data_IF_369915531613
#
_entry.id   IF_369915531613
#
_cell.length_a   1.000
_cell.length_b   1.000
_cell.length_c   1.000
_cell.angle_alpha   90.00
_cell.angle_beta   90.00
_cell.angle_gamma   90.00
#
_symmetry.space_group_name_H-M   'P 1'
#
loop_
_entity.id
_entity.type
_entity.pdbx_description
1 polymer ?
#
# COMPACT_ATOMS: atom_id res chain seq x y z
N UNK A 1 -12.49 25.54 16.94
CA UNK A 1 -12.37 24.35 16.06
C UNK A 1 -11.60 23.92 14.99
N UNK A 2 -10.79 24.67 14.35
CA UNK A 2 -9.75 25.28 13.11
C UNK A 2 -8.81 24.11 13.43
N UNK A 3 -8.31 24.43 14.96
CA UNK A 3 -7.32 24.19 15.95
C UNK A 3 -6.79 22.27 15.65
N UNK A 4 -8.48 21.56 15.78
CA UNK A 4 -8.47 20.42 15.74
C UNK A 4 -8.57 19.87 14.15
N UNK A 5 -8.49 20.09 13.56
CA UNK A 5 -8.60 19.62 11.71
C UNK A 5 -7.63 19.86 11.53
N UNK A 6 -6.23 21.02 11.98
CA UNK A 6 -5.04 20.88 11.05
C UNK A 6 -4.15 19.97 12.29
N UNK A 7 -4.65 19.77 13.27
CA UNK A 7 -4.01 18.67 13.85
C UNK A 7 -3.97 17.22 13.48
N UNK A 8 -5.40 16.90 13.13
CA UNK A 8 -5.72 15.36 12.36
C UNK A 8 -5.08 15.45 11.21
N UNK A 9 -4.80 16.58 10.37
CA UNK A 9 -4.40 16.52 8.85
C UNK A 9 -2.90 16.42 9.08
N UNK A 10 -2.25 17.04 9.77
CA UNK A 10 -0.90 16.99 10.18
C UNK A 10 -0.61 15.39 10.70
N UNK A 11 -1.11 14.71 11.69
CA UNK A 11 -0.85 12.83 12.10
C UNK A 11 -1.55 12.09 10.93
N UNK A 12 -2.38 12.38 10.10
CA UNK A 12 -2.52 12.03 8.80
C UNK A 12 -1.58 11.76 8.00
N UNK A 13 -1.21 13.18 7.24
CA UNK A 13 0.53 13.14 6.92
C UNK A 13 1.69 12.37 7.30
N UNK A 14 1.80 12.72 8.65
CA UNK A 14 2.66 11.36 9.45
C UNK A 14 2.73 10.37 9.07
N UNK A 15 2.10 9.55 9.17
CA UNK A 15 1.34 8.20 9.51
C UNK A 15 1.29 7.91 8.07
N UNK A 16 1.03 9.01 7.02
CA UNK A 16 0.84 8.22 5.45
C UNK A 16 2.68 8.02 5.14
N UNK A 17 3.36 9.21 5.60
CA UNK A 17 4.60 9.60 5.20
C UNK A 17 5.41 7.90 6.03
N UNK A 18 5.23 7.50 7.25
CA UNK A 18 5.79 6.41 7.46
C UNK A 18 4.82 5.29 6.54
N UNK A 19 4.52 5.00 6.51
CA UNK A 19 3.24 3.78 5.91
C UNK A 19 4.31 3.32 4.62
N UNK A 20 4.00 5.12 3.89
CA UNK A 20 5.15 5.26 2.27
C UNK A 20 6.61 4.33 1.87
N UNK A 21 7.44 4.91 3.14
CA UNK A 21 8.73 4.65 3.43
C UNK A 21 8.61 2.99 3.71
N UNK A 22 7.63 2.01 4.84
CA UNK A 22 7.15 0.99 4.71
C UNK A 22 6.85 0.38 3.25
N UNK A 23 5.98 0.78 2.70
CA UNK A 23 5.69 0.79 1.11
C UNK A 23 6.58 0.41 0.58
N UNK A 24 6.98 0.95 0.24
CA UNK A 24 8.67 1.41 -0.71
C UNK A 24 9.31 -0.07 -0.47
N UNK A 25 9.52 -0.18 0.95
CA UNK A 25 10.71 -0.93 1.61
C UNK A 25 10.06 -2.51 0.82
N UNK A 26 8.59 -2.82 1.29
CA UNK A 26 7.83 -4.09 1.07
C UNK A 26 8.21 -3.85 -0.73
N UNK A 27 7.98 -3.37 -1.82
CA UNK A 27 7.71 -3.72 -3.14
C UNK A 27 8.95 -3.48 -3.87
N UNK A 28 9.44 -2.39 -3.16
CA UNK A 28 11.00 -2.26 -4.28
C UNK A 28 12.00 -3.17 -3.45
N UNK A 29 12.17 -3.13 -2.13
CA UNK A 29 12.90 -4.29 -1.28
C UNK A 29 12.73 -5.27 -1.25
N UNK A 30 11.93 -5.84 -1.55
CA UNK A 30 11.09 -7.48 -0.76
C UNK A 30 11.58 -7.67 0.09
N UNK A 31 11.43 -6.93 1.22
CA UNK A 31 11.95 -6.85 3.09
C UNK A 31 13.26 -7.35 2.91
N UNK A 32 13.99 -7.00 2.16
CA UNK A 32 15.76 -7.20 1.86
C UNK A 32 16.36 -5.92 2.62
N UNK A 33 16.95 -6.26 3.34
CA UNK A 33 17.85 -5.08 4.18
C UNK A 33 19.40 -5.06 2.69
N UNK A 34 19.32 -6.31 2.22
CA UNK A 34 20.57 -6.37 1.24
C UNK A 34 20.06 -6.06 -0.03
N UNK A 35 21.17 -4.78 -0.86
CA UNK A 35 20.84 -5.15 -2.20
C UNK A 35 21.29 -5.94 -2.87
N UNK A 36 22.53 -6.83 -2.58
CA UNK A 36 22.80 -7.98 -3.08
C UNK A 36 21.53 -9.08 -3.14
N UNK A 37 20.75 -9.39 -1.96
CA UNK A 37 19.63 -10.50 -1.92
C UNK A 37 18.61 -10.42 -2.98
N UNK A 38 18.70 -9.09 -3.71
CA UNK A 38 17.24 -8.01 -4.37
C UNK A 38 17.72 -9.28 -5.81
N UNK A 39 16.35 -9.71 -6.65
CA UNK A 39 16.78 -10.69 -7.67
C UNK A 39 17.38 -9.65 -8.75
N UNK A 40 18.06 -10.24 -9.54
CA UNK A 40 19.15 -9.92 -10.91
C UNK A 40 18.32 -9.53 -11.95
N UNK A 41 17.05 -9.52 -12.23
CA UNK A 41 16.31 -10.28 -13.20
C UNK A 41 15.48 -8.81 -13.95
N UNK A 42 14.96 -8.83 -15.03
CA UNK A 42 14.54 -8.61 -15.65
C UNK A 42 13.15 -9.28 -16.81
N UNK A 43 11.94 -9.03 -16.21
CA UNK A 43 10.97 -9.27 -16.63
C UNK A 43 9.70 -8.45 -17.02
N UNK A 44 9.30 -9.28 -17.96
CA UNK A 44 7.77 -8.21 -18.67
C UNK A 44 6.92 -9.39 -18.43
N UNK A 45 5.62 -9.31 -17.25
CA UNK A 45 4.40 -9.65 -17.63
C UNK A 45 3.06 -9.08 -17.47
N UNK A 46 2.46 -9.26 -19.30
CA UNK A 46 1.59 -8.60 -19.98
C UNK A 46 0.40 -9.37 -19.49
N UNK A 47 0.20 -10.71 -19.37
CA UNK A 47 -0.94 -11.34 -18.92
C UNK A 47 -1.22 -11.52 -17.74
N UNK A 48 -2.56 -11.02 -17.41
CA UNK A 48 -2.96 -11.26 -15.93
C UNK A 48 -2.96 -12.47 -15.50
N UNK A 49 -2.60 -12.77 -14.68
CA UNK A 49 -2.75 -14.11 -13.58
C UNK A 49 -1.83 -15.11 -14.09
N UNK A 50 -0.86 -14.61 -15.30
CA UNK A 50 0.04 -15.96 -15.66
C UNK A 50 0.88 -16.02 -14.91
N UNK A 51 2.01 -15.14 -13.92
CA UNK A 51 2.42 -15.24 -13.04
C UNK A 51 1.91 -16.32 -11.79
N UNK A 52 0.76 -16.22 -11.33
CA UNK A 52 0.06 -16.84 -10.43
C UNK A 52 0.83 -18.32 -9.86
N UNK A 53 1.20 -19.01 -9.07
CA UNK A 53 1.76 -20.05 -8.90
C UNK A 53 0.65 -21.28 -8.72
N UNK A 54 1.18 -22.35 -9.23
CA UNK A 54 0.39 -23.59 -9.12
C UNK A 54 1.01 -24.24 -8.00
N UNK A 55 0.01 -24.59 -6.86
CA UNK A 55 0.57 -24.99 -5.66
C UNK A 55 -1.16 -26.02 -5.72
N UNK A 56 -0.30 -27.19 -5.71
CA UNK A 56 -1.46 -28.61 -5.46
C UNK A 56 -2.42 -28.45 -6.06
N UNK A 57 -2.12 -28.33 -7.56
CA UNK A 57 -3.51 -28.21 -8.94
C UNK A 57 -4.21 -27.29 -8.39
N UNK A 58 -3.90 -26.11 -7.59
CA UNK A 58 -4.92 -24.90 -7.48
C UNK A 58 -4.04 -23.59 -7.86
N UNK A 59 -4.64 -22.39 -8.27
CA UNK A 59 -3.61 -22.10 -8.29
C UNK A 59 -3.76 -20.57 -7.11
N UNK A 60 -2.82 -20.55 -6.35
CA UNK A 60 -2.36 -19.42 -5.81
C UNK A 60 -2.25 -17.74 -5.87
N UNK A 61 -3.23 -17.69 -5.05
CA UNK A 61 -3.52 -15.92 -5.15
C UNK A 61 -2.99 -15.66 -3.95
N UNK A 62 -2.71 -15.54 -2.95
CA UNK A 62 -1.87 -15.37 -2.07
C UNK A 62 -1.14 -14.03 -2.33
N UNK A 63 -0.51 -14.15 -3.29
CA UNK A 63 0.60 -12.85 -3.97
C UNK A 63 -0.42 -11.75 -4.17
N UNK A 64 -1.51 -11.92 -5.22
CA UNK A 64 -2.41 -11.18 -5.63
C UNK A 64 -2.93 -10.40 -4.34
N UNK A 65 -3.34 -11.44 -3.61
CA UNK A 65 -4.05 -10.82 -2.19
C UNK A 65 -3.33 -9.84 -1.24
N UNK A 66 -2.21 -10.13 -1.15
CA UNK A 66 -0.92 -9.07 -0.71
C UNK A 66 -0.51 -7.86 -0.69
N UNK A 67 -0.97 -7.60 -2.98
CA UNK A 67 -0.71 -6.91 -3.47
C UNK A 67 -1.91 -5.65 -3.51
N UNK A 68 -3.15 -6.61 -3.49
CA UNK A 68 -4.43 -5.78 -2.84
C UNK A 68 -4.40 -4.80 -1.51
N UNK A 69 -4.12 -5.71 -0.58
CA UNK A 69 -3.82 -5.35 0.99
C UNK A 69 -3.03 -4.52 0.87
N UNK A 70 -2.01 -4.54 0.70
CA UNK A 70 -0.99 -3.23 0.82
C UNK A 70 -1.19 -2.51 0.57
N UNK A 71 -1.79 -1.91 -0.37
CA UNK A 71 -1.97 -0.78 -1.14
C UNK A 71 -3.68 -0.12 -0.26
N UNK A 72 -4.58 -0.97 0.24
CA UNK A 72 -5.56 -0.41 0.81
C UNK A 72 -5.35 0.87 1.69
N UNK A 73 -4.17 0.94 2.47
CA UNK A 73 -3.92 1.88 3.36
C UNK A 73 -3.92 3.11 2.57
N UNK A 74 -3.49 3.06 1.07
CA UNK A 74 -2.80 4.39 0.42
C UNK A 74 -4.47 4.69 0.21
N UNK A 75 -5.50 4.25 -0.33
CA UNK A 75 -6.48 4.40 -0.89
C UNK A 75 -7.38 5.35 0.65
N UNK A 76 -7.08 4.87 1.36
CA UNK A 76 -7.54 5.31 2.74
C UNK A 76 -6.69 6.73 3.10
N UNK A 77 -5.32 6.81 3.07
CA UNK A 77 -4.99 7.89 3.14
C UNK A 77 -5.01 9.36 2.59
N UNK A 78 -5.11 8.50 1.18
CA UNK A 78 -5.57 9.52 0.22
C UNK A 78 -6.76 10.13 0.31
N UNK A 79 -7.94 9.54 1.05
CA UNK A 79 -9.15 10.00 1.18
C UNK A 79 -9.40 10.51 1.75
N UNK A 80 -8.27 10.82 3.33
CA UNK A 80 -8.30 11.71 4.41
C UNK A 80 -7.64 12.80 3.91
N UNK A 81 -6.49 12.73 3.34
CA UNK A 81 -6.07 13.93 3.08
C UNK A 81 -6.75 14.89 1.69
N UNK A 82 -7.59 14.24 0.99
CA UNK A 82 -8.27 15.16 -0.06
C UNK A 82 -9.73 14.70 0.20
N UNK A 83 -10.46 15.26 1.21
CA UNK A 83 -12.06 14.79 1.31
C UNK A 83 -12.87 15.30 0.11
N UNK A 84 -12.53 16.34 -0.06
CA UNK A 84 -13.51 17.08 -1.37
C UNK A 84 -13.36 16.35 -2.95
N UNK A 85 -12.03 15.36 -2.80
CA UNK A 85 -12.02 15.08 -4.58
C UNK A 85 -12.73 14.09 -4.18
N UNK A 86 -13.47 13.88 -5.97
CA UNK A 86 -14.53 13.17 -6.13
C UNK A 86 -13.55 11.37 -6.41
N UNK A 87 -14.38 10.20 -5.77
CA UNK A 87 -13.52 9.29 -5.84
C UNK A 87 -12.82 8.90 -7.28
N UNK A 88 -13.34 9.08 -8.86
CA UNK A 88 -12.28 8.54 -9.79
C UNK A 88 -11.22 9.69 -9.66
N UNK A 89 -11.12 10.52 -9.06
CA UNK A 89 -9.75 11.23 -8.94
C UNK A 89 -9.25 11.07 -8.15
N UNK A 90 -9.38 10.20 -7.56
CA UNK A 90 -8.35 9.36 -6.34
C UNK A 90 -7.83 7.87 -6.72
N UNK A 91 -8.47 7.46 -7.75
CA UNK A 91 -8.12 6.54 -8.19
C UNK A 91 -6.48 6.73 -9.14
N UNK A 92 -6.59 7.87 -9.73
CA UNK A 92 -5.24 8.22 -10.67
C UNK A 92 -3.99 8.36 -9.85
N UNK A 93 -3.91 8.71 -8.52
CA UNK A 93 -2.84 8.87 -7.94
C UNK A 93 -2.11 7.11 -7.88
N UNK A 94 -3.11 6.77 -7.02
CA UNK A 94 -2.71 5.02 -6.58
C UNK A 94 -2.27 4.41 -8.37
N UNK A 95 -2.78 4.25 -9.67
CA UNK A 95 -2.40 3.41 -10.14
C UNK A 95 -1.29 4.10 -10.62
N UNK A 96 -1.03 5.30 -11.04
CA UNK A 96 0.03 6.14 -11.08
C UNK A 96 1.71 5.52 -10.14
N UNK A 97 1.42 5.64 -8.63
CA UNK A 97 1.90 4.77 -7.82
C UNK A 97 2.34 3.89 -8.20
N UNK A 98 1.48 2.55 -8.81
CA UNK A 98 1.14 1.38 -8.87
C UNK A 98 2.34 0.99 -9.81
N UNK A 99 2.22 1.84 -11.11
CA UNK A 99 2.91 1.90 -12.59
C UNK A 99 4.26 2.39 -12.20
N UNK A 100 4.47 3.41 -11.16
CA UNK A 100 5.83 3.74 -11.15
C UNK A 100 6.71 2.65 -10.35
N UNK A 101 6.00 2.05 -9.62
CA UNK A 101 7.09 0.65 -8.90
C UNK A 101 7.12 -0.41 -9.67
N UNK A 102 6.63 -0.90 -10.42
CA UNK A 102 6.60 -1.65 -11.65
C UNK A 102 7.55 -1.43 -12.60
N UNK A 103 7.87 0.05 -12.89
CA UNK A 103 8.58 0.53 -14.06
C UNK A 103 10.60 0.56 -13.23
N UNK A 104 10.21 1.04 -12.28
CA UNK A 104 11.03 1.01 -10.75
C UNK A 104 11.98 -0.39 -11.43
N UNK A 105 10.89 -1.41 -10.69
CA UNK A 105 11.34 -2.67 -10.89
C UNK A 105 12.09 -3.15 -11.60
N UNK A 106 11.46 -2.91 -12.82
CA UNK A 106 12.24 -3.21 -14.67
C UNK A 106 13.64 -2.69 -14.53
N UNK A 107 13.63 -1.11 -14.62
CA UNK A 107 14.50 -0.29 -14.63
C UNK A 107 15.77 -0.87 -14.25
N UNK A 108 15.65 -1.03 -12.46
CA UNK A 108 16.73 -1.45 -11.35
C UNK A 108 17.22 -3.05 -12.03
N UNK A 109 16.34 -3.55 -12.78
CA UNK A 109 16.29 -5.06 -12.52
C UNK A 109 16.32 -5.73 -11.28
N UNK A 110 15.88 -5.50 -10.23
CA UNK A 110 15.23 -5.82 -8.76
C UNK A 110 13.79 -6.51 -8.86
N UNK A 111 13.41 -6.59 -10.04
CA UNK A 111 12.30 -7.38 -10.30
C UNK A 111 11.38 -7.72 -11.47
N UNK A 112 10.67 -8.39 -12.17
CA UNK A 112 9.76 -8.24 -12.94
C UNK A 112 8.36 -7.28 -12.77
N UNK A 113 8.35 -6.73 -13.58
CA UNK A 113 7.02 -6.09 -14.34
C UNK A 113 5.69 -6.97 -14.27
N UNK A 114 4.56 -6.63 -13.59
CA UNK A 114 3.72 -7.60 -13.66
C UNK A 114 2.11 -7.08 -13.66
N UNK A 115 1.39 -6.89 -14.82
CA UNK A 115 0.03 -6.34 -14.81
C UNK A 115 -0.77 -6.59 -13.88
N UNK A 116 -0.32 -8.04 -12.78
CA UNK A 116 -1.16 -8.33 -12.30
C UNK A 116 -1.04 -7.74 -11.12
N UNK A 117 0.02 -7.40 -10.47
CA UNK A 117 0.04 -6.73 -9.52
C UNK A 117 -0.03 -5.03 -9.30
N UNK A 118 0.00 -4.53 -10.64
CA UNK A 118 -0.35 -3.15 -11.20
C UNK A 118 -1.88 -3.32 -10.79
N UNK A 119 -2.70 -4.11 -10.97
CA UNK A 119 -4.54 -4.20 -11.36
C UNK A 119 -4.39 -4.25 -9.40
N UNK A 120 -4.04 -5.32 -8.93
CA UNK A 120 -4.03 -5.75 -7.06
C UNK A 120 -3.82 -4.52 -6.45
N UNK A 121 -2.98 -3.70 -6.68
CA UNK A 121 -2.49 -2.76 -6.03
C UNK A 121 -3.38 -1.07 -6.35
N UNK A 122 -3.42 -1.25 -7.72
CA UNK A 122 -5.63 -0.55 -8.15
C UNK A 122 -6.19 -0.62 -7.43
N UNK A 123 -6.53 -2.03 -7.25
CA UNK A 123 -7.89 -2.48 -6.66
C UNK A 123 -7.48 -2.51 -5.12
N UNK A 124 -6.40 -3.01 -4.63
CA UNK A 124 -6.53 -2.43 -3.54
C UNK A 124 -6.66 -0.77 -2.63
N UNK A 125 -6.38 0.00 -3.65
CA UNK A 125 -6.18 1.31 -3.34
C UNK A 125 -7.95 1.79 -3.66
N UNK A 126 -8.41 1.18 -4.17
CA UNK A 126 -10.65 1.03 -4.49
C UNK A 126 -10.43 1.11 -3.41
N UNK A 127 -10.55 -0.41 -2.67
CA UNK A 127 -11.03 -0.76 -1.58
C UNK A 127 -11.16 0.27 -0.42
N UNK A 128 -9.75 0.84 -1.01
CA UNK A 128 -9.15 1.80 0.71
C UNK A 128 -10.06 3.07 0.40
N UNK A 129 -10.23 3.72 -1.07
CA UNK A 129 -11.22 4.57 -0.91
C UNK A 129 -12.63 4.31 -0.17
N UNK A 130 -13.21 3.34 -0.85
CA UNK A 130 -14.35 2.61 -0.39
C UNK A 130 -14.74 2.62 0.90
N UNK A 131 -13.85 1.84 1.82
CA UNK A 131 -14.01 1.36 3.00
C UNK A 131 -14.07 3.78 3.83
N UNK A 132 -12.89 4.10 3.56
CA UNK A 132 -13.02 6.15 3.75
C UNK A 132 -14.29 6.34 3.96
N UNK A 133 -15.20 6.28 2.41
CA UNK A 133 -15.95 6.98 2.01
C UNK A 133 -17.71 5.66 2.98
N UNK A 134 -17.44 4.97 3.67
CA UNK A 134 -18.07 4.12 4.13
C UNK A 134 -18.49 4.46 5.81
N UNK A 135 -17.17 4.80 6.16
CA UNK A 135 -16.55 5.17 7.41
C UNK A 135 -17.11 6.60 7.40
N UNK A 136 -16.77 7.92 6.83
CA UNK A 136 -17.22 8.85 6.35
C UNK A 136 -18.44 9.34 6.51
N UNK A 137 -19.79 7.94 6.35
CA UNK A 137 -20.97 8.04 6.47
C UNK A 137 -21.56 7.53 7.59
N UNK A 138 -20.87 6.82 8.38
CA UNK A 138 -21.48 6.24 9.42
C UNK A 138 -20.42 7.16 10.90
N UNK A 139 -19.02 7.43 10.70
CA UNK A 139 -18.73 8.15 11.82
C UNK A 139 -18.41 9.31 11.94
N UNK A 140 -18.93 10.22 10.33
CA UNK A 140 -19.01 11.46 10.18
C UNK A 140 -17.89 12.43 10.24
N UNK A 141 -18.00 13.24 11.09
CA UNK A 141 -17.39 14.59 11.63
C UNK A 141 -15.95 13.95 12.30
N UNK A 142 -16.01 12.59 13.12
CA UNK A 142 -15.26 11.85 13.78
C UNK A 142 -14.02 10.77 13.03
N UNK A 143 -14.75 10.27 11.91
CA UNK A 143 -14.44 9.48 10.96
C UNK A 143 -12.53 9.80 10.96
N UNK A 144 -11.70 10.44 10.78
CA UNK A 144 -10.69 11.26 10.08
C UNK A 144 -9.81 10.68 12.01
N UNK A 145 -10.38 11.32 13.21
CA UNK A 145 -10.02 10.71 14.59
C UNK A 145 -9.81 9.50 14.61
N UNK A 146 -10.85 8.98 14.58
CA UNK A 146 -11.00 7.07 14.82
C UNK A 146 -9.58 6.57 13.87
N UNK A 147 -9.97 6.84 12.74
CA UNK A 147 -8.99 6.35 11.40
C UNK A 147 -7.51 6.55 12.28
N UNK A 148 -7.03 7.46 12.47
CA UNK A 148 -5.84 8.54 12.65
C UNK A 148 -5.70 7.21 13.85
N UNK A 149 -6.37 7.36 15.21
CA UNK A 149 -6.02 6.58 16.33
C UNK A 149 -5.87 5.00 15.57
N UNK A 150 -6.81 4.24 15.09
CA UNK A 150 -6.70 3.00 14.90
C UNK A 150 -5.35 2.54 13.72
N UNK A 151 -4.92 3.23 12.80
CA UNK A 151 -3.73 3.80 12.07
C UNK A 151 -2.38 4.01 13.10
N UNK A 152 -2.40 4.82 14.14
CA UNK A 152 -1.13 4.80 15.34
C UNK A 152 -0.85 3.89 15.91
N UNK A 153 -2.33 3.19 15.68
CA UNK A 153 -2.17 1.46 17.18
C UNK A 153 -1.46 0.67 15.53
N UNK A 154 -2.01 0.53 14.48
CA UNK A 154 -1.46 -0.16 13.54
C UNK A 154 -0.22 -0.02 13.22
N UNK A 155 0.46 1.13 13.22
CA UNK A 155 0.91 1.81 12.90
C UNK A 155 2.95 1.15 13.67
N UNK A 156 2.30 1.53 14.87
CA UNK A 156 3.42 1.49 16.30
C UNK A 156 3.06 -0.49 16.46
N UNK A 157 2.27 -1.04 16.26
CA UNK A 157 1.98 -2.82 16.12
C UNK A 157 3.01 -3.45 14.84
N UNK A 158 2.97 -2.63 13.64
CA UNK A 158 3.82 -3.02 12.42
C UNK A 158 5.30 -3.09 12.71
N UNK A 159 5.55 -1.38 13.35
CA UNK A 159 7.03 -1.07 13.35
C UNK A 159 7.75 -1.87 14.86
N UNK A 160 6.59 -2.23 15.72
CA UNK A 160 7.73 -3.35 16.26
C UNK A 160 7.41 -4.90 16.34
N UNK A 161 6.56 -5.39 14.92
CA UNK A 161 7.15 -6.59 14.51
C UNK A 161 8.47 -6.38 13.59
N UNK A 162 7.96 -5.02 12.68
CA UNK A 162 9.74 -5.52 12.13
C UNK A 162 10.44 -5.10 12.65
N UNK A 163 10.71 -4.49 13.73
CA UNK A 163 12.04 -4.59 14.90
C UNK A 163 12.33 -5.70 15.16
N UNK A 164 11.37 -6.27 16.06
CA UNK A 164 11.79 -8.11 16.15
C UNK A 164 12.37 -8.69 15.07
N UNK A 165 11.64 -8.26 13.48
CA UNK A 165 12.00 -9.13 12.19
C UNK A 165 13.94 -9.27 12.18
N UNK A 166 13.74 -7.62 12.46
CA UNK A 166 15.48 -7.20 12.45
C UNK A 166 16.44 -7.89 13.24
N UNK A 167 15.65 -7.82 14.49
CA UNK A 167 16.58 -8.30 15.54
C UNK A 167 16.73 -9.81 15.61
N UNK A 168 15.97 -10.53 15.06
CA UNK A 168 15.82 -12.15 14.72
C UNK A 168 16.93 -12.43 13.60
N UNK A 169 17.04 -11.61 12.10
CA UNK A 169 17.61 -11.75 11.30
C UNK A 169 19.00 -11.02 11.40
N UNK A 170 19.57 -10.64 11.96
CA UNK A 170 20.75 -9.76 12.62
C UNK A 170 21.58 -11.37 13.44
#
# INVERSE_FOLDING_TARGET
>A
MKTSNETQKKITKILFIVYLLVLIWIILFKMSFSIQDLPRFRGINLIPFKGTAIVNNTLDYSEILNNILIFVPFGLYLSMLKPHETFLKKITPIAIVSLLFESIQYIFAIGGTDITDFIGNTLGGIIGITIYFIARKVLKKQTIKIINILATIGTFGILALLLILILTNL
#
